data_IF_861267159604
#
_entry.id   IF_861267159604
#
_cell.length_a   1.000
_cell.length_b   1.000
_cell.length_c   1.000
_cell.angle_alpha   90.00
_cell.angle_beta   90.00
_cell.angle_gamma   90.00
#
_symmetry.space_group_name_H-M   'P 1'
#
loop_
_entity.id
_entity.type
_entity.pdbx_description
1 polymer ?
#
# COMPACT_ATOMS: atom_id res chain seq x y z
N UNK A 1 31.72 57.17 -41.51
CA UNK A 1 30.43 56.24 -40.87
C UNK A 1 31.28 55.81 -39.48
N UNK A 2 31.02 56.78 -38.61
CA UNK A 2 31.88 56.75 -37.22
C UNK A 2 32.29 55.46 -36.84
N UNK A 3 33.22 54.36 -36.28
CA UNK A 3 33.04 53.63 -36.24
C UNK A 3 33.09 53.18 -34.80
N UNK A 4 32.57 54.07 -33.94
CA UNK A 4 32.31 53.96 -32.38
C UNK A 4 30.45 53.61 -32.21
N UNK A 5 30.12 54.65 -33.08
CA UNK A 5 28.71 53.80 -33.27
C UNK A 5 28.39 52.50 -34.22
N UNK A 6 29.09 51.98 -34.88
CA UNK A 6 28.83 50.87 -35.62
C UNK A 6 29.31 49.50 -33.98
N UNK A 7 30.02 49.95 -33.13
CA UNK A 7 30.56 49.17 -32.14
C UNK A 7 29.51 49.29 -31.25
N UNK A 8 28.61 50.43 -30.46
CA UNK A 8 27.43 50.76 -29.58
C UNK A 8 26.77 49.95 -30.05
N UNK A 9 26.30 49.69 -31.37
CA UNK A 9 25.26 49.10 -32.04
C UNK A 9 24.76 47.46 -32.11
N UNK A 10 26.31 46.98 -32.11
CA UNK A 10 26.72 45.40 -32.74
C UNK A 10 26.69 45.27 -31.01
N UNK A 11 27.03 45.90 -29.80
CA UNK A 11 27.42 45.55 -28.38
C UNK A 11 25.83 45.24 -27.63
N UNK A 12 24.54 46.44 -28.57
CA UNK A 12 23.45 46.43 -27.82
C UNK A 12 22.54 45.22 -28.77
N UNK A 13 22.67 44.62 -29.83
CA UNK A 13 22.79 43.59 -30.70
C UNK A 13 22.47 42.00 -29.98
N UNK A 14 24.32 42.09 -29.24
CA UNK A 14 24.53 41.07 -28.92
C UNK A 14 23.97 41.44 -27.54
N UNK A 15 23.50 42.39 -26.97
CA UNK A 15 22.85 42.00 -25.16
C UNK A 15 21.57 41.61 -25.80
N UNK A 16 20.67 42.38 -26.77
CA UNK A 16 19.39 42.06 -27.01
C UNK A 16 19.36 40.30 -27.48
N UNK A 17 20.40 39.70 -28.03
CA UNK A 17 20.32 38.60 -28.06
C UNK A 17 20.42 37.14 -27.09
N UNK A 18 21.23 37.56 -26.17
CA UNK A 18 21.37 37.25 -24.89
C UNK A 18 20.71 37.19 -23.99
N UNK A 19 19.54 38.31 -24.32
CA UNK A 19 18.15 38.12 -23.45
C UNK A 19 17.14 37.15 -23.74
N UNK A 20 17.09 36.76 -25.12
CA UNK A 20 16.38 36.33 -25.87
C UNK A 20 16.28 34.65 -25.92
N UNK A 21 17.64 34.43 -25.55
CA UNK A 21 17.79 32.48 -24.71
C UNK A 21 16.82 32.32 -23.44
N UNK A 22 15.40 32.36 -23.62
CA UNK A 22 14.27 32.17 -23.02
C UNK A 22 15.09 30.52 -22.84
N UNK A 23 15.01 29.95 -21.82
CA UNK A 23 14.74 28.75 -21.65
C UNK A 23 13.77 27.68 -22.44
N UNK A 24 14.04 27.11 -23.37
CA UNK A 24 13.17 26.60 -23.94
C UNK A 24 13.17 25.35 -22.96
N UNK A 25 12.85 24.92 -21.82
CA UNK A 25 12.77 24.04 -21.30
C UNK A 25 11.95 22.51 -22.01
N UNK A 26 12.62 22.16 -22.26
CA UNK A 26 12.93 20.94 -23.12
C UNK A 26 11.66 19.62 -22.43
N UNK A 27 10.25 19.14 -22.82
CA UNK A 27 9.51 18.33 -22.29
C UNK A 27 10.30 17.19 -21.84
N UNK A 28 9.99 16.85 -20.45
CA UNK A 28 11.11 15.55 -20.25
C UNK A 28 10.60 14.53 -20.99
N UNK A 29 11.81 13.89 -21.16
CA UNK A 29 11.78 12.61 -22.38
C UNK A 29 10.54 11.79 -21.54
N UNK A 30 9.38 11.43 -21.47
CA UNK A 30 8.64 10.51 -20.57
C UNK A 30 8.18 9.28 -21.92
N UNK A 31 9.30 8.52 -21.72
CA UNK A 31 9.52 7.21 -22.58
C UNK A 31 9.87 5.90 -21.29
N UNK A 32 9.04 5.54 -20.84
CA UNK A 32 9.48 4.70 -20.36
C UNK A 32 8.47 3.26 -20.45
N UNK A 33 9.51 2.17 -20.38
CA UNK A 33 8.80 0.63 -20.66
C UNK A 33 7.51 0.23 -19.60
N UNK A 34 6.75 -0.32 -19.72
CA UNK A 34 6.32 -1.12 -18.60
C UNK A 34 7.11 -2.43 -18.21
N UNK A 35 7.31 -2.34 -16.67
CA UNK A 35 7.51 -2.94 -16.33
C UNK A 35 7.30 -4.00 -15.55
N UNK A 36 7.29 -5.15 -14.50
CA UNK A 36 6.74 -5.79 -13.39
C UNK A 36 6.79 -4.68 -12.38
N UNK A 37 6.05 -4.68 -11.16
CA UNK A 37 5.42 -3.82 -10.22
C UNK A 37 6.55 -4.02 -9.68
N UNK A 38 7.41 -3.37 -8.93
CA UNK A 38 8.60 -3.36 -8.08
C UNK A 38 8.64 -4.13 -6.65
N UNK A 39 9.31 -5.16 -6.40
CA UNK A 39 9.28 -5.83 -5.40
C UNK A 39 9.52 -5.01 -4.30
N UNK A 40 8.68 -5.21 -3.06
CA UNK A 40 9.01 -4.64 -1.87
C UNK A 40 9.99 -5.60 -0.96
N UNK A 41 10.18 -5.36 0.19
CA UNK A 41 11.12 -6.33 1.59
C UNK A 41 10.06 -7.35 1.67
N UNK A 42 8.57 -7.28 1.97
CA UNK A 42 7.94 -7.85 2.24
C UNK A 42 7.54 -8.59 1.16
N UNK A 43 7.71 -8.22 -0.30
CA UNK A 43 7.33 -9.41 -1.02
C UNK A 43 8.59 -10.26 -1.27
N UNK A 44 9.73 -9.69 -0.82
CA UNK A 44 10.85 -11.30 -0.91
C UNK A 44 10.13 -11.75 0.69
N UNK A 45 10.02 -11.33 1.15
CA UNK A 45 9.44 -12.40 2.45
C UNK A 45 8.52 -13.16 2.24
N UNK A 46 7.53 -12.61 1.42
CA UNK A 46 6.53 -13.83 1.39
C UNK A 46 6.64 -14.52 0.61
N UNK A 47 7.65 -14.57 -0.78
CA UNK A 47 7.94 -15.91 -1.52
C UNK A 47 8.60 -16.90 -0.75
N UNK A 48 9.50 -16.16 -0.18
CA UNK A 48 10.93 -17.14 0.48
C UNK A 48 10.06 -17.69 1.71
N UNK A 49 8.94 -17.55 1.79
CA UNK A 49 8.48 -18.41 3.31
C UNK A 49 8.88 -19.83 3.34
N UNK A 50 8.84 -20.66 4.29
CA UNK A 50 9.57 -21.78 4.37
C UNK A 50 8.42 -22.76 3.89
N UNK A 51 7.88 -23.84 3.09
CA UNK A 51 6.70 -24.60 2.69
C UNK A 51 5.68 -25.56 3.81
N UNK A 52 4.17 -24.88 3.04
CA UNK A 52 3.64 -26.11 3.83
C UNK A 52 3.67 -27.19 4.14
N UNK A 53 2.78 -27.71 5.29
CA UNK A 53 2.89 -29.78 5.31
C UNK A 53 1.88 -29.99 3.63
N UNK A 54 1.13 -28.95 3.60
CA UNK A 54 0.23 -29.27 2.18
C UNK A 54 -0.35 -27.57 2.45
N UNK A 55 -0.47 -27.14 1.07
CA UNK A 55 -1.21 -25.80 0.85
C UNK A 55 -2.89 -25.85 1.01
N UNK A 56 -3.34 -25.14 1.69
CA UNK A 56 -4.74 -24.60 2.24
C UNK A 56 -5.06 -24.67 0.91
N UNK A 57 -6.60 -25.02 0.96
CA UNK A 57 -7.25 -24.40 -0.68
C UNK A 57 -8.47 -23.47 0.30
N UNK A 58 -8.42 -22.08 0.03
CA UNK A 58 -8.71 -20.94 0.35
C UNK A 58 -9.92 -20.14 -0.25
N UNK A 59 -10.59 -19.52 -0.39
CA UNK A 59 -11.71 -18.67 -1.12
C UNK A 59 -11.50 -17.50 -0.61
N UNK A 60 -12.00 -16.06 -1.58
CA UNK A 60 -12.15 -14.65 -1.33
C UNK A 60 -12.69 -14.22 -1.57
N UNK A 61 -13.78 -13.82 -1.00
CA UNK A 61 -15.44 -13.37 -1.49
C UNK A 61 -15.19 -11.77 -2.47
N UNK A 62 -14.55 -10.99 -1.68
CA UNK A 62 -13.96 -9.70 -1.82
C UNK A 62 -13.45 -9.33 -0.87
N UNK A 63 -12.78 -8.46 -1.38
CA UNK A 63 -11.51 -7.46 -0.19
C UNK A 63 -11.27 -6.24 -0.61
N UNK A 64 -12.53 -5.58 -0.04
CA UNK A 64 -12.87 -3.83 -0.22
C UNK A 64 -12.21 -2.62 0.62
N UNK A 65 -12.30 -1.48 0.08
CA UNK A 65 -12.02 -0.55 0.26
C UNK A 65 -12.83 -0.14 1.90
N UNK A 66 -12.98 -0.11 3.10
CA UNK A 66 -13.84 0.41 4.19
C UNK A 66 -13.08 1.34 4.74
N UNK A 67 -12.30 2.37 3.89
CA UNK A 67 -11.83 3.41 4.81
C UNK A 67 -13.15 4.81 4.74
N UNK A 68 -14.03 4.48 3.63
CA UNK A 68 -14.80 5.79 3.04
C UNK A 68 -13.99 6.98 2.71
N UNK A 69 -12.64 7.00 2.48
CA UNK A 69 -11.63 8.31 2.27
C UNK A 69 -11.60 8.17 0.85
N UNK A 70 -11.90 9.61 0.49
CA UNK A 70 -11.97 10.58 -0.89
C UNK A 70 -10.66 11.39 -0.91
N UNK A 71 -9.99 11.65 -2.25
CA UNK A 71 -9.11 12.63 -2.61
C UNK A 71 -9.80 14.04 -2.06
N UNK A 72 -8.63 14.75 -1.15
CA UNK A 72 -9.04 16.20 -0.96
C UNK A 72 -9.26 16.73 -2.51
N UNK A 73 -9.70 17.98 -2.72
CA UNK A 73 -9.13 18.88 -3.76
C UNK A 73 -8.01 19.09 -3.77
N UNK A 74 -6.97 19.39 -5.00
CA UNK A 74 -7.59 19.65 -6.13
C UNK A 74 -8.61 18.52 -6.94
N UNK A 75 -8.05 17.14 -6.46
CA UNK A 75 -8.58 16.21 -7.07
C UNK A 75 -10.37 16.16 -7.24
N UNK A 76 -10.73 15.35 -8.04
CA UNK A 76 -12.29 14.49 -8.11
C UNK A 76 -12.43 13.97 -6.59
N UNK A 77 -13.90 14.57 -6.28
CA UNK A 77 -14.79 14.18 -5.26
C UNK A 77 -15.02 12.70 -5.09
N UNK A 78 -14.76 11.97 -5.87
CA UNK A 78 -15.33 10.67 -6.50
C UNK A 78 -14.07 10.01 -6.67
N UNK A 79 -12.50 10.41 -6.72
CA UNK A 79 -11.54 9.87 -6.43
C UNK A 79 -11.57 9.06 -5.16
N UNK A 80 -11.24 7.87 -4.99
CA UNK A 80 -11.01 7.19 -3.59
C UNK A 80 -9.37 7.35 -3.44
N UNK A 81 -9.27 7.73 -1.99
CA UNK A 81 -7.72 7.86 -2.28
C UNK A 81 -7.10 6.22 -1.76
N UNK A 82 -7.58 4.90 -1.91
CA UNK A 82 -7.44 3.94 -1.38
C UNK A 82 -7.67 2.95 -3.32
N UNK A 83 -7.10 2.07 -3.32
CA UNK A 83 -7.49 1.80 -4.51
C UNK A 83 -8.84 0.35 -4.09
N UNK A 84 -9.65 0.29 -5.28
CA UNK A 84 -10.89 -0.88 -5.38
C UNK A 84 -10.43 -1.96 -5.55
N UNK A 85 -9.46 -2.33 -6.06
CA UNK A 85 -8.41 -3.81 -6.53
C UNK A 85 -7.68 -4.64 -5.37
N UNK A 86 -8.30 -4.67 -4.25
CA UNK A 86 -7.63 -5.16 -3.21
C UNK A 86 -7.47 -6.60 -3.06
N UNK A 87 -8.72 -7.05 -3.78
CA UNK A 87 -8.87 -8.70 -3.92
C UNK A 87 -7.90 -9.22 -4.74
N UNK A 88 -7.33 -8.59 -5.80
CA UNK A 88 -6.67 -9.00 -6.50
C UNK A 88 -4.93 -8.74 -6.22
N UNK A 89 -5.24 -7.85 -5.40
CA UNK A 89 -3.75 -8.04 -4.28
C UNK A 89 -3.64 -9.15 -3.42
N UNK A 90 -4.70 -9.31 -2.78
CA UNK A 90 -4.89 -10.56 -1.65
C UNK A 90 -4.55 -11.68 -2.17
N UNK A 91 -5.17 -12.43 -3.77
CA UNK A 91 -5.08 -13.33 -4.11
C UNK A 91 -3.77 -13.44 -4.75
N UNK A 92 -3.00 -12.94 -5.41
CA UNK A 92 -1.81 -12.85 -5.55
C UNK A 92 -0.55 -12.90 -4.80
N UNK A 93 -0.72 -12.27 -3.03
CA UNK A 93 -0.08 -12.91 -2.37
C UNK A 93 -0.48 -13.93 -2.03
N UNK A 94 -1.58 -14.73 -1.58
CA UNK A 94 -1.82 -16.14 -1.06
C UNK A 94 -1.39 -16.80 -2.42
N UNK A 95 -1.09 -16.93 -3.72
CA UNK A 95 -0.49 -17.59 -4.30
C UNK A 95 1.42 -17.66 -4.48
N UNK A 96 1.43 -16.49 -4.10
CA UNK A 96 2.71 -15.73 -4.38
C UNK A 96 3.22 -16.44 -3.01
N UNK A 97 2.61 -16.52 -1.97
CA UNK A 97 3.02 -17.02 -0.86
C UNK A 97 3.88 -18.99 -0.57
N UNK A 98 2.85 -19.39 -1.99
CA UNK A 98 2.85 -20.78 -1.38
C UNK A 98 2.29 -21.48 -0.62
N UNK A 99 1.50 -20.85 0.23
CA UNK A 99 0.92 -21.51 1.37
C UNK A 99 -0.58 -22.07 1.04
N UNK A 100 -1.25 -20.90 0.23
CA UNK A 100 -2.68 -21.24 0.00
C UNK A 100 -2.93 -21.44 -2.11
N UNK A 101 -3.81 -22.56 -2.09
CA UNK A 101 -4.01 -22.54 -3.31
C UNK A 101 -5.56 -21.60 -3.74
N UNK A 102 -5.41 -20.73 -3.64
CA UNK A 102 -6.92 -19.59 -4.00
C UNK A 102 -7.88 -20.25 -4.89
N UNK A 103 -9.01 -20.49 -4.56
CA UNK A 103 -10.35 -20.23 -5.60
C UNK A 103 -10.96 -19.24 -5.54
N UNK A 104 -11.29 -19.51 -7.29
CA UNK A 104 -12.21 -18.14 -7.43
C UNK A 104 -13.72 -17.86 -6.78
N UNK A 105 -13.76 -17.00 -6.52
CA UNK A 105 -15.04 -17.11 -5.82
C UNK A 105 -15.85 -15.30 -5.79
N UNK A 106 -15.05 -14.36 -6.26
CA UNK A 106 -15.35 -12.59 -6.36
C UNK A 106 -16.24 -12.90 -8.17
N UNK A 107 -15.74 -13.56 -8.83
CA UNK A 107 -16.24 -13.47 -9.94
C UNK A 107 -16.91 -15.11 -10.38
N UNK A 108 -17.42 -15.66 -9.51
CA UNK A 108 -18.24 -17.35 -9.58
C UNK A 108 -19.11 -17.30 -10.46
N UNK A 109 -20.28 -16.25 -10.74
CA UNK A 109 -21.01 -15.67 -12.08
C UNK A 109 -20.78 -16.47 -13.17
N UNK A 110 -19.45 -15.80 -13.70
CA UNK A 110 -18.87 -15.99 -15.19
C UNK A 110 -17.92 -17.39 -14.85
N UNK A 111 -17.60 -17.54 -14.17
CA UNK A 111 -17.21 -18.86 -14.14
C UNK A 111 -18.13 -20.40 -14.17
N UNK A 112 -19.69 -20.19 -13.60
CA UNK A 112 -20.38 -21.08 -13.66
C UNK A 112 -21.37 -20.44 -15.03
N UNK A 113 -21.05 -20.12 -15.83
CA UNK A 113 -22.08 -19.52 -17.00
C UNK A 113 -20.80 -20.11 -18.30
N UNK A 114 -19.38 -20.21 -18.11
CA UNK A 114 -18.94 -20.94 -18.66
C UNK A 114 -18.77 -22.24 -18.52
N UNK A 115 -18.62 -22.44 -17.24
CA UNK A 115 -19.19 -24.52 -17.23
C UNK A 115 -20.41 -24.64 -17.34
N UNK A 116 -21.35 -23.75 -17.87
CA UNK A 116 -22.77 -24.22 -18.55
C UNK A 116 -22.24 -24.61 -19.89
N UNK A 117 -21.56 -23.65 -20.48
CA UNK A 117 -21.44 -23.62 -21.94
C UNK A 117 -21.00 -24.60 -22.26
N UNK A 118 -19.39 -25.17 -21.82
CA UNK A 118 -19.16 -25.89 -21.62
C UNK A 118 -19.77 -27.51 -21.64
N UNK A 119 -20.87 -27.69 -20.46
CA UNK A 119 -22.01 -28.80 -20.63
C UNK A 119 -22.88 -28.64 -21.92
N UNK A 120 -23.28 -27.43 -22.19
CA UNK A 120 -24.27 -27.43 -23.45
C UNK A 120 -23.91 -28.17 -24.82
N UNK A 121 -21.74 -28.12 -24.70
CA UNK A 121 -21.34 -28.62 -26.10
C UNK A 121 -21.32 -30.03 -25.79
N UNK A 122 -21.32 -30.88 -24.39
CA UNK A 122 -21.71 -32.36 -24.42
C UNK A 122 -22.95 -32.92 -25.13
N UNK A 123 -22.92 -32.49 -26.10
CA UNK A 123 -24.77 -33.08 -26.69
C UNK A 123 -24.13 -34.49 -27.84
N UNK A 124 -25.02 -35.49 -27.20
CA UNK A 124 -24.41 -36.99 -27.64
C UNK A 124 -24.31 -37.14 -29.41
N UNK A 125 -24.39 -36.23 -29.86
CA UNK A 125 -24.20 -36.85 -31.36
C UNK A 125 -22.84 -36.53 -32.31
N UNK A 126 -21.76 -36.14 -31.57
CA UNK A 126 -20.44 -35.98 -31.61
C UNK A 126 -19.70 -36.89 -31.51
N UNK A 127 -19.64 -37.86 -31.56
CA UNK A 127 -18.87 -39.36 -31.54
C UNK A 127 -17.41 -38.79 -31.66
N UNK A 128 -16.77 -38.50 -32.00
CA UNK A 128 -15.71 -38.35 -32.13
C UNK A 128 -14.86 -36.43 -31.29
N UNK A 129 -15.50 -35.59 -30.77
CA UNK A 129 -15.00 -34.94 -30.00
C UNK A 129 -14.88 -35.01 -28.29
N UNK A 130 -13.29 -35.33 -27.78
CA UNK A 130 -13.17 -35.57 -26.65
C UNK A 130 -13.39 -34.59 -26.03
N UNK A 131 -14.37 -33.67 -25.06
CA UNK A 131 -14.56 -32.73 -24.47
C UNK A 131 -13.63 -33.36 -22.82
N UNK A 132 -13.37 -32.29 -22.61
CA UNK A 132 -12.30 -32.63 -21.32
C UNK A 132 -13.66 -32.67 -20.26
N UNK A 133 -13.74 -33.82 -19.41
CA UNK A 133 -14.77 -33.64 -18.31
C UNK A 133 -14.64 -32.24 -17.27
N UNK A 134 -15.58 -31.98 -17.07
CA UNK A 134 -15.89 -30.72 -15.88
C UNK A 134 -16.16 -31.30 -14.71
N UNK A 135 -15.15 -32.01 -13.86
CA UNK A 135 -15.05 -31.87 -12.83
C UNK A 135 -15.79 -30.89 -11.35
N UNK A 136 -16.16 -31.62 -9.90
CA UNK A 136 -16.66 -31.00 -9.31
C UNK A 136 -15.94 -29.10 -8.88
N UNK A 137 -16.78 -27.83 -8.56
CA UNK A 137 -15.94 -26.94 -8.28
C UNK A 137 -15.09 -27.04 -6.81
N UNK A 138 -13.86 -27.01 -6.43
CA UNK A 138 -13.11 -27.15 -5.40
C UNK A 138 -13.54 -26.64 -4.13
N UNK A 139 -13.87 -27.22 -3.04
CA UNK A 139 -14.73 -26.71 -2.16
C UNK A 139 -12.99 -25.65 -1.24
N UNK A 140 -13.31 -24.98 -0.86
CA UNK A 140 -12.44 -23.92 -0.35
C UNK A 140 -12.74 -24.52 1.33
N UNK A 141 -11.76 -24.82 2.34
CA UNK A 141 -11.46 -25.42 3.21
C UNK A 141 -11.64 -23.89 4.48
N UNK A 142 -11.19 -22.83 3.96
CA UNK A 142 -11.12 -21.49 4.91
C UNK A 142 -11.68 -20.52 3.82
N UNK A 143 -12.01 -19.68 4.26
CA UNK A 143 -12.38 -18.21 3.72
C UNK A 143 -11.58 -16.80 4.24
N UNK A 144 -10.56 -16.51 3.70
CA UNK A 144 -10.19 -15.33 3.84
C UNK A 144 -10.54 -13.88 3.27
N UNK A 145 -11.26 -13.23 4.74
CA UNK A 145 -11.96 -12.55 4.50
C UNK A 145 -11.11 -10.92 5.40
N UNK A 146 -11.38 -9.75 4.74
CA UNK A 146 -10.95 -8.46 5.66
C UNK A 146 -10.96 -7.07 4.69
N UNK A 147 -10.74 -6.66 4.46
CA UNK A 147 -10.66 -5.28 4.17
C UNK A 147 -9.34 -4.32 4.61
N UNK A 148 -8.92 -3.35 3.80
CA UNK A 148 -8.28 -1.63 3.50
C UNK A 148 -9.59 -0.97 5.15
N UNK A 149 -9.00 -1.09 6.11
CA UNK A 149 -10.50 -0.65 7.17
C UNK A 149 -9.97 0.36 7.56
N UNK A 150 -8.87 1.37 7.53
CA UNK A 150 -8.41 2.87 7.83
C UNK A 150 -7.06 3.63 6.78
N UNK A 151 -7.67 4.54 6.35
CA UNK A 151 -6.79 5.26 5.66
C UNK A 151 -6.39 6.38 6.45
N UNK A 152 -5.33 7.09 6.78
CA UNK A 152 -5.45 8.40 7.68
C UNK A 152 -4.31 9.40 7.16
N UNK A 153 -4.91 10.18 6.71
CA UNK A 153 -4.26 11.29 6.07
C UNK A 153 -3.22 12.65 6.91
N UNK A 154 -1.72 12.92 6.64
CA UNK A 154 -1.75 13.62 7.43
C UNK A 154 -0.89 13.53 9.02
N UNK A 155 -0.93 12.01 9.43
CA UNK A 155 -1.11 11.57 10.82
C UNK A 155 0.23 12.20 11.85
N UNK A 156 1.07 12.68 11.08
CA UNK A 156 2.53 13.57 11.09
C UNK A 156 2.91 14.53 10.04
N UNK A 157 2.89 15.97 10.05
CA UNK A 157 3.93 16.78 9.41
C UNK A 157 4.07 17.54 9.68
N UNK A 158 5.21 18.22 9.16
CA UNK A 158 6.21 19.20 9.48
C UNK A 158 7.05 19.68 8.61
N UNK A 159 8.13 20.43 9.02
CA UNK A 159 9.14 21.44 8.27
C UNK A 159 9.77 22.65 8.89
N UNK A 160 11.07 22.35 8.47
CA UNK A 160 11.73 23.76 8.40
C UNK A 160 12.35 24.51 7.48
N UNK A 161 12.13 25.72 7.62
CA UNK A 161 12.54 27.05 6.27
C UNK A 161 13.32 27.85 7.00
N UNK A 162 14.70 28.00 6.54
CA UNK A 162 15.11 28.82 6.33
C UNK A 162 15.58 30.00 5.53
N UNK A 163 15.06 31.27 5.63
CA UNK A 163 15.55 32.59 4.63
C UNK A 163 16.69 33.24 5.17
N UNK A 164 17.48 33.36 4.31
CA UNK A 164 18.74 34.36 4.01
C UNK A 164 19.34 35.21 3.23
N UNK A 165 19.07 36.49 3.25
CA UNK A 165 19.96 37.12 2.03
C UNK A 165 19.14 36.99 0.54
N UNK A 166 17.55 37.25 0.60
CA UNK A 166 16.87 36.62 -0.80
C UNK A 166 16.86 35.55 -1.42
N UNK A 167 17.34 34.39 -0.34
CA UNK A 167 17.20 32.84 -0.87
C UNK A 167 16.75 32.20 0.06
N UNK A 168 16.01 31.48 0.09
CA UNK A 168 14.48 30.83 1.23
C UNK A 168 14.77 28.99 0.90
N UNK A 169 14.91 27.82 1.61
CA UNK A 169 14.74 26.78 1.33
C UNK A 169 14.06 26.55 2.73
N UNK A 170 13.05 25.26 2.16
CA UNK A 170 11.48 25.14 2.77
C UNK A 170 11.92 23.29 2.70
N UNK A 171 11.56 22.59 3.68
CA UNK A 171 11.29 21.17 3.57
C UNK A 171 10.26 21.00 4.57
N UNK A 172 9.19 20.41 3.60
CA UNK A 172 7.94 19.61 3.91
C UNK A 172 7.82 18.45 4.30
N UNK A 173 7.34 17.75 5.28
CA UNK A 173 7.13 16.04 4.96
C UNK A 173 5.68 16.09 5.55
N UNK A 174 5.34 14.62 4.93
CA UNK A 174 3.63 14.38 5.60
C UNK A 174 3.70 12.87 5.48
N UNK A 175 2.92 12.40 6.04
CA UNK A 175 3.36 11.19 6.74
C UNK A 175 1.40 10.56 6.81
N UNK A 176 1.08 9.54 5.49
CA UNK A 176 -0.10 8.86 5.41
C UNK A 176 -0.33 7.97 6.36
N UNK A 177 -1.00 7.07 6.90
CA UNK A 177 -1.38 5.64 7.02
C UNK A 177 -2.32 4.55 6.41
N UNK A 178 -2.27 3.46 5.94
CA UNK A 178 -3.17 2.58 5.57
C UNK A 178 -2.90 1.51 6.59
N UNK A 179 -3.86 1.07 6.87
CA UNK A 179 -4.26 0.09 7.58
C UNK A 179 -5.48 -1.28 7.03
N UNK A 180 -4.88 -2.22 6.78
CA UNK A 180 -5.53 -3.75 6.65
C UNK A 180 -5.93 -4.76 7.61
N UNK A 181 -7.32 -5.14 7.72
CA UNK A 181 -7.45 -6.32 8.65
C UNK A 181 -7.49 -7.08 7.25
N UNK A 182 -7.46 -8.42 8.37
CA UNK A 182 -7.32 -9.82 7.45
C UNK A 182 -7.78 -11.00 8.48
N UNK A 183 -8.41 -11.82 8.43
CA UNK A 183 -8.90 -13.26 9.19
C UNK A 183 -9.14 -14.30 8.32
N UNK A 184 -9.56 -15.06 9.17
CA UNK A 184 -9.52 -16.86 8.61
C UNK A 184 -10.90 -17.12 8.87
N UNK A 185 -11.82 -17.76 8.26
CA UNK A 185 -12.42 -18.54 8.45
C UNK A 185 -12.85 -19.82 8.21
N UNK A 186 -13.23 -20.82 8.97
CA UNK A 186 -13.59 -21.61 8.97
C UNK A 186 -14.70 -22.62 8.17
N UNK A 187 -15.11 -22.82 7.49
CA UNK A 187 -16.26 -23.14 6.22
C UNK A 187 -17.26 -24.58 7.02
N UNK A 188 -16.30 -25.32 8.07
CA UNK A 188 -17.27 -25.66 8.38
C UNK A 188 -18.53 -25.78 10.00
N UNK A 189 -17.96 -24.36 10.64
CA UNK A 189 -18.66 -24.22 11.96
C UNK A 189 -18.30 -22.43 12.18
N UNK A 190 -17.93 -21.80 11.19
CA UNK A 190 -17.59 -20.24 11.23
C UNK A 190 -16.88 -19.57 12.04
N UNK A 191 -15.98 -20.43 12.90
CA UNK A 191 -15.06 -19.79 13.42
C UNK A 191 -13.78 -19.45 12.65
N UNK A 192 -13.69 -17.92 13.24
CA UNK A 192 -12.38 -17.35 12.84
C UNK A 192 -11.04 -18.42 13.59
N UNK A 193 -10.31 -18.34 13.03
CA UNK A 193 -9.11 -19.02 13.21
C UNK A 193 -7.69 -17.89 13.59
N UNK A 194 -8.17 -17.18 12.81
CA UNK A 194 -6.69 -16.13 13.08
C UNK A 194 -7.06 -15.31 12.70
N UNK A 195 -6.59 -13.75 13.35
CA UNK A 195 -7.27 -12.53 12.76
C UNK A 195 -6.01 -11.59 12.64
N UNK A 196 -5.35 -10.53 12.08
CA UNK A 196 -4.22 -9.88 12.12
C UNK A 196 -4.66 -8.01 11.31
N UNK A 197 -3.72 -7.69 11.57
CA UNK A 197 -4.14 -6.47 11.19
C UNK A 197 -2.59 -5.53 10.97
N UNK A 198 -2.37 -5.34 9.77
CA UNK A 198 -1.15 -4.65 9.46
C UNK A 198 -1.48 -3.34 8.74
N UNK A 199 0.04 -2.21 9.49
CA UNK A 199 -0.58 -0.55 9.20
C UNK A 199 0.88 -0.36 8.48
N UNK A 200 0.77 0.50 7.24
CA UNK A 200 2.09 0.88 6.60
C UNK A 200 1.61 2.15 6.57
N UNK A 201 2.77 2.74 6.86
CA UNK A 201 3.08 4.32 7.00
C UNK A 201 3.52 4.33 5.12
N UNK A 202 2.83 5.75 4.73
CA UNK A 202 3.33 6.26 3.54
C UNK A 202 3.98 7.45 3.72
N UNK A 203 5.33 7.74 3.37
CA UNK A 203 6.05 8.81 3.50
C UNK A 203 6.11 10.19 1.78
N UNK A 204 5.79 11.32 2.15
CA UNK A 204 5.08 12.03 1.37
C UNK A 204 6.61 13.57 1.66
N UNK A 205 7.76 13.92 0.98
CA UNK A 205 8.54 14.83 1.45
C UNK A 205 8.73 15.58 -0.24
N UNK A 206 9.04 17.29 0.28
CA UNK A 206 8.85 18.15 -0.59
C UNK A 206 10.29 18.74 -0.23
N UNK A 207 10.91 19.37 -0.74
CA UNK A 207 12.27 20.70 -0.47
C UNK A 207 11.87 21.39 -1.95
N UNK A 208 12.04 22.68 -1.14
CA UNK A 208 12.00 23.75 -2.49
C UNK A 208 12.98 24.73 -2.10
N UNK A 209 13.35 24.70 -2.50
CA UNK A 209 15.10 26.53 -2.76
C UNK A 209 14.35 27.29 -3.66
N UNK A 210 14.09 28.55 -3.27
CA UNK A 210 13.82 30.27 -3.69
C UNK A 210 14.66 30.65 -4.09
N UNK A 211 15.11 31.48 -4.62
CA UNK A 211 15.00 32.82 -4.63
C UNK A 211 14.58 33.89 -4.96
N UNK A 212 14.88 35.17 -4.38
CA UNK A 212 13.68 36.20 -4.41
C UNK A 212 14.85 37.39 -4.65
N UNK A 213 14.40 38.54 -5.62
CA UNK A 213 15.14 39.59 -5.28
C UNK A 213 14.44 40.63 -5.66
N UNK A 214 14.08 42.09 -5.26
CA UNK A 214 13.70 43.04 -5.18
C UNK A 214 13.78 44.15 -6.71
N UNK A 215 13.38 44.12 -7.26
CA UNK A 215 13.17 44.77 -8.16
C UNK A 215 12.37 46.48 -7.90
N UNK A 216 12.71 47.20 -7.54
CA UNK A 216 12.19 48.50 -7.06
C UNK A 216 11.10 48.52 -6.13
N UNK A 217 10.54 49.64 -5.37
CA UNK A 217 9.10 49.70 -4.51
C UNK A 217 8.24 48.86 -4.88
N UNK A 218 7.98 47.95 -6.18
CA UNK A 218 6.28 47.55 -6.64
C UNK A 218 6.60 46.10 -7.21
N UNK A 219 7.63 46.02 -8.04
CA UNK A 219 7.79 44.35 -7.99
C UNK A 219 8.66 43.11 -7.65
N UNK A 220 7.89 42.08 -7.20
CA UNK A 220 8.99 40.90 -6.50
C UNK A 220 9.33 39.67 -8.07
N UNK A 221 10.81 39.69 -8.49
CA UNK A 221 11.33 38.41 -9.14
C UNK A 221 11.20 37.12 -8.07
N UNK A 222 10.52 36.10 -8.46
CA UNK A 222 10.62 34.89 -8.10
C UNK A 222 10.91 33.74 -8.83
N UNK A 223 12.42 32.92 -8.27
CA UNK A 223 12.78 31.93 -9.25
C UNK A 223 12.76 30.58 -7.96
N UNK A 224 11.78 29.21 -8.39
CA UNK A 224 11.83 28.79 -7.19
C UNK A 224 12.23 27.43 -8.39
N UNK A 225 12.78 26.08 -7.36
CA UNK A 225 12.97 24.94 -7.54
C UNK A 225 12.52 23.79 -6.67
N UNK A 226 11.95 23.11 -6.87
CA UNK A 226 11.31 22.18 -5.95
C UNK A 226 11.31 20.49 -6.60
N UNK A 227 11.63 19.73 -5.15
CA UNK A 227 11.62 18.50 -5.91
C UNK A 227 10.82 17.59 -4.59
N UNK A 228 9.87 16.71 -5.35
CA UNK A 228 9.12 16.03 -4.57
C UNK A 228 9.03 14.55 -4.70
N UNK A 229 8.95 13.87 -3.39
CA UNK A 229 9.09 12.22 -3.62
C UNK A 229 7.69 11.78 -2.71
N UNK A 230 6.97 11.24 -3.64
CA UNK A 230 6.16 10.09 -2.73
C UNK A 230 6.18 8.68 -2.89
N UNK A 231 5.74 7.67 -1.53
CA UNK A 231 5.63 6.41 -1.61
C UNK A 231 4.34 6.28 -2.64
N UNK A 232 4.45 5.61 -3.49
CA UNK A 232 3.09 4.92 -4.24
C UNK A 232 1.67 4.41 -3.07
N UNK A 233 0.86 5.09 -3.08
CA UNK A 233 -0.14 4.66 -2.35
C UNK A 233 -0.84 3.38 -2.55
N UNK A 234 -0.84 3.05 -3.80
CA UNK A 234 -0.61 1.52 -4.37
C UNK A 234 0.27 0.46 -4.12
N UNK A 235 1.13 0.88 -3.99
CA UNK A 235 2.18 0.29 -3.59
C UNK A 235 2.69 -0.19 -2.20
N UNK A 236 2.03 0.83 -1.44
CA UNK A 236 2.00 0.74 0.05
C UNK A 236 0.97 0.05 0.78
N UNK A 237 -0.39 -0.03 -0.23
CA UNK A 237 -1.61 -0.85 0.10
C UNK A 237 -1.15 -2.19 -0.35
N UNK A 238 -0.56 -2.62 -1.79
CA UNK A 238 0.09 -3.84 -2.16
C UNK A 238 0.90 -4.19 -0.86
N UNK A 239 1.77 -3.96 0.04
CA UNK A 239 2.56 -4.21 0.59
C UNK A 239 2.16 -4.69 1.83
N UNK A 240 0.96 -3.66 2.38
CA UNK A 240 0.34 -4.08 3.91
C UNK A 240 -0.56 -5.57 3.64
N UNK A 241 -0.81 -5.08 2.58
CA UNK A 241 -1.94 -7.01 1.97
C UNK A 241 -0.90 -7.85 2.22
N UNK A 242 -0.09 -7.56 1.62
CA UNK A 242 1.51 -8.88 1.34
C UNK A 242 1.77 -9.08 2.83
N UNK A 243 1.85 -8.03 3.64
CA UNK A 243 2.40 -7.91 5.25
C UNK A 243 1.21 -8.82 5.96
N UNK A 244 -0.11 -8.15 5.75
CA UNK A 244 -1.04 -9.26 6.68
C UNK A 244 -0.95 -10.66 6.49
N UNK A 245 -0.97 -11.41 4.90
CA UNK A 245 -0.96 -12.58 4.60
C UNK A 245 0.39 -13.52 5.31
N UNK A 246 1.75 -12.77 5.43
CA UNK A 246 3.07 -13.12 6.02
C UNK A 246 2.37 -13.35 7.63
N UNK A 247 1.92 -12.29 8.18
CA UNK A 247 1.61 -12.32 9.43
C UNK A 247 0.27 -13.54 10.11
N UNK A 248 -0.61 -13.53 9.21
CA UNK A 248 -1.51 -14.30 9.14
C UNK A 248 -0.78 -15.55 8.96
N UNK A 249 -0.23 -15.89 8.39
CA UNK A 249 0.46 -17.36 8.34
C UNK A 249 1.13 -17.94 9.25
N UNK A 250 2.12 -16.92 9.77
CA UNK A 250 2.90 -16.73 11.35
C UNK A 250 1.71 -16.95 12.51
N UNK A 251 1.00 -16.40 12.34
CA UNK A 251 0.08 -16.86 13.16
C UNK A 251 -0.79 -17.94 13.17
N UNK A 252 -0.99 -18.31 12.07
CA UNK A 252 -1.63 -20.09 11.80
C UNK A 252 -0.55 -20.99 12.47
N UNK A 253 0.77 -21.15 11.97
CA UNK A 253 1.32 -21.62 12.61
C UNK A 253 1.34 -21.76 13.96
N UNK A 254 1.84 -20.37 14.75
CA UNK A 254 1.66 -20.48 15.95
C UNK A 254 0.28 -21.07 16.63
N UNK A 255 -1.05 -21.04 16.11
CA UNK A 255 -1.97 -21.49 16.73
C UNK A 255 -2.67 -22.61 15.91
N UNK A 256 -1.24 -23.47 15.38
CA UNK A 256 -1.51 -24.99 14.92
C UNK A 256 -2.53 -24.82 14.14
N UNK A 257 -3.04 -23.98 13.16
CA UNK A 257 -3.87 -24.12 12.15
C UNK A 257 -3.30 -24.36 10.73
N UNK A 258 -2.66 -24.52 10.79
CA UNK A 258 -1.72 -25.19 9.79
C UNK A 258 0.30 -25.39 9.97
N UNK A 259 0.76 -26.14 9.12
CA UNK A 259 1.82 -26.93 9.41
C UNK A 259 2.87 -26.52 8.80
N UNK A 260 4.26 -26.36 9.05
CA UNK A 260 5.24 -26.32 7.90
C UNK A 260 4.82 -28.10 7.34
N UNK A 261 6.37 -28.30 6.09
CA UNK A 261 6.42 -29.46 5.81
C UNK A 261 7.60 -29.76 6.31
N UNK A 262 8.65 -29.26 7.01
CA UNK A 262 9.72 -29.65 8.17
C UNK A 262 9.43 -28.61 9.44
N UNK A 263 9.51 -29.17 10.38
CA UNK A 263 9.51 -28.53 11.27
C UNK A 263 10.75 -27.91 12.23
N UNK A 264 11.74 -28.23 11.44
CA UNK A 264 12.93 -27.58 11.59
C UNK A 264 12.85 -26.09 11.12
N UNK A 265 11.76 -25.71 10.13
CA UNK A 265 12.15 -24.61 9.37
C UNK A 265 10.87 -23.42 10.79
N UNK A 266 10.37 -24.42 11.81
CA UNK A 266 9.84 -23.37 12.79
C UNK A 266 10.95 -22.29 12.98
N UNK A 267 12.16 -22.51 12.90
CA UNK A 267 13.33 -21.43 12.79
C UNK A 267 13.95 -20.33 11.55
N UNK A 268 13.15 -20.62 11.01
CA UNK A 268 13.61 -19.93 9.55
C UNK A 268 13.70 -18.30 10.34
N UNK A 269 14.32 -17.09 9.70
CA UNK A 269 14.74 -16.45 9.87
C UNK A 269 13.78 -15.29 9.48
N UNK A 270 12.43 -15.35 8.58
CA UNK A 270 11.33 -14.93 8.42
C UNK A 270 10.49 -15.27 9.48
N UNK A 271 10.13 -16.35 9.61
CA UNK A 271 8.91 -16.51 10.51
C UNK A 271 9.55 -16.06 11.86
N UNK A 272 10.75 -16.39 12.17
CA UNK A 272 11.38 -16.04 13.74
C UNK A 272 10.98 -14.31 13.85
N UNK A 273 11.23 -14.04 12.79
CA UNK A 273 10.84 -12.08 12.78
C UNK A 273 9.76 -11.78 12.85
N UNK A 274 9.04 -12.38 11.45
CA UNK A 274 7.35 -12.05 11.91
C UNK A 274 6.53 -12.47 13.25
N UNK A 275 7.16 -13.33 14.02
CA UNK A 275 6.73 -14.10 15.17
C UNK A 275 7.55 -12.57 16.32
N UNK A 276 8.68 -12.17 16.10
CA UNK A 276 9.49 -11.17 17.04
C UNK A 276 8.21 -9.84 16.83
N UNK A 277 7.59 -9.45 15.67
CA UNK A 277 7.01 -8.33 15.41
C UNK A 277 5.72 -8.22 16.11
N UNK A 278 5.01 -9.68 16.09
CA UNK A 278 3.99 -10.00 16.71
C UNK A 278 3.77 -9.49 18.36
N UNK A 279 5.18 -10.33 18.91
CA UNK A 279 5.66 -9.88 20.41
C UNK A 279 6.01 -8.91 20.85
N UNK A 280 6.40 -7.94 19.73
CA UNK A 280 6.48 -6.53 19.91
C UNK A 280 5.49 -5.67 19.92
N UNK A 281 4.75 -6.02 19.45
CA UNK A 281 3.31 -5.22 19.19
C UNK A 281 2.52 -5.31 20.56
N UNK A 282 2.68 -6.71 21.06
CA UNK A 282 1.78 -6.93 22.37
C UNK A 282 2.51 -6.53 23.71
N UNK A 283 3.97 -6.04 23.56
CA UNK A 283 4.61 -5.88 24.61
C UNK A 283 4.49 -3.97 24.83
N UNK A 284 4.36 -3.44 23.46
CA UNK A 284 4.29 -2.30 23.17
C UNK A 284 2.98 -1.75 23.81
N UNK A 285 1.68 -2.86 23.48
CA UNK A 285 -0.08 -2.77 23.92
C UNK A 285 0.07 -2.40 25.76
N UNK A 286 1.27 -3.34 26.14
CA UNK A 286 1.22 -3.72 27.81
C UNK A 286 1.85 -2.49 28.29
N UNK A 287 2.88 -1.85 27.48
CA UNK A 287 3.60 -0.74 28.06
C UNK A 287 2.53 0.87 28.19
N UNK A 288 1.75 1.02 27.26
CA UNK A 288 0.80 2.00 27.00
C UNK A 288 -0.60 1.87 27.97
N UNK A 289 -1.09 0.74 27.75
CA UNK A 289 -2.22 0.34 28.65
C UNK A 289 -1.59 -0.52 29.90
N UNK A 290 -1.05 -0.19 30.71
CA UNK A 290 -1.01 -0.80 32.23
C UNK A 290 -2.18 -1.77 32.60
N UNK A 291 -1.76 -2.83 32.95
CA UNK A 291 -2.55 -3.52 33.70
C UNK A 291 -3.23 -2.69 34.67
N UNK A 292 -4.35 -2.83 34.87
CA UNK A 292 -5.58 -2.53 35.65
C UNK A 292 -5.13 -2.78 37.12
N UNK A 293 -4.84 -2.08 38.00
CA UNK A 293 -4.41 -2.12 39.09
C UNK A 293 -5.71 -1.83 40.37
N UNK A 294 -6.15 -2.85 40.74
CA UNK A 294 -7.76 -2.34 41.47
C UNK A 294 -8.00 -1.64 42.55
N UNK A 295 -6.00 -1.78 42.99
CA UNK A 295 -5.91 -0.98 44.85
C UNK A 295 -5.83 0.24 44.50
N UNK A 296 -6.24 0.84 42.65
CA UNK A 296 -5.64 2.07 42.94
C UNK A 296 -7.07 3.15 42.46
N UNK A 297 -8.11 2.48 42.58
CA UNK A 297 -9.88 2.81 42.60
C UNK A 297 -9.77 4.24 44.17
N UNK A 298 -9.24 5.18 44.11
CA UNK A 298 -9.82 5.94 44.72
C UNK A 298 -11.31 5.71 45.47
N UNK A 299 -11.22 5.22 46.68
CA UNK A 299 -12.68 4.75 47.44
C UNK A 299 -13.90 6.08 46.73
N UNK A 300 -15.27 5.61 46.15
CA UNK A 300 -15.98 7.16 46.14
C UNK A 300 -16.07 8.13 47.54
N UNK A 301 -15.63 9.41 47.40
CA UNK A 301 -16.02 9.97 48.08
C UNK A 301 -17.17 10.09 48.97
N UNK A 302 -17.95 9.23 50.12
CA UNK A 302 -18.80 8.83 50.38
C UNK A 302 -19.93 10.71 50.58
N UNK A 303 -20.63 10.79 50.04
CA UNK A 303 -21.12 12.02 50.47
C UNK A 303 -21.82 12.54 51.83
N UNK A 304 -21.01 13.28 52.27
CA UNK A 304 -21.11 13.49 53.45
C UNK A 304 -21.75 14.63 53.59
N UNK A 305 -23.50 14.34 53.16
CA UNK A 305 -24.70 15.29 52.73
C UNK A 305 -25.42 15.14 53.94
N UNK A 306 -25.91 15.98 54.72
CA UNK A 306 -27.22 16.23 55.90
C UNK A 306 -28.10 15.00 56.30
#
# INVERSE_FOLDING_TARGET
MNRFALRATLALVSAAVLTLSGCAVSPQNVAGNATLTPPTRVTRDLVHLPPPKGRVLAAVYGFRDLTGQYKPSPDSSFSSQVTQGGASFLVAAMRDSGWFTPVERENLQDLLTERKIMRALETPDDKNRVIPQIGALAPASIILEGGIVAYDSNVKTGGAGVAYLGISGSQQYRVDQVTVNLRTVDIRNGQILNSVSTTKTIYSYQVDVGVYKFVGFKDLLQAEAGLTRNEPAQLCVKEAIESAVVHLIVQGLKNQTWALKDDKDWYDQTVQRYLQENQNYVAEMDKVNTSYDPSKVEPEKASSGG
#
